data_IF_635391994212
#
_entry.id   IF_635391994212
#
_cell.length_a   1.000
_cell.length_b   1.000
_cell.length_c   1.000
_cell.angle_alpha   90.00
_cell.angle_beta   90.00
_cell.angle_gamma   90.00
#
_symmetry.space_group_name_H-M   'P 1'
#
loop_
_entity.id
_entity.type
_entity.pdbx_description
1 polymer ?
#
# COMPACT_ATOMS: atom_id res chain seq x y z
N UNK A 1 21.09 -7.28 -19.71
CA UNK A 1 19.80 -7.49 -19.19
C UNK A 1 19.30 -5.99 -19.02
N UNK A 2 17.61 -5.61 -19.58
CA UNK A 2 16.93 -4.47 -19.25
C UNK A 2 17.00 -3.71 -18.43
N UNK A 3 17.39 -2.85 -18.04
CA UNK A 3 16.68 -2.38 -16.18
C UNK A 3 16.48 -1.12 -16.57
N UNK A 4 15.35 -0.84 -17.61
CA UNK A 4 14.28 0.20 -17.74
C UNK A 4 13.06 -0.48 -17.01
N UNK A 5 12.47 0.26 -16.51
CA UNK A 5 10.99 0.14 -15.62
C UNK A 5 10.42 1.13 -15.44
N UNK A 6 8.82 1.02 -15.59
CA UNK A 6 7.55 2.05 -15.87
C UNK A 6 7.41 1.76 -14.34
N UNK A 7 7.52 3.40 -13.75
CA UNK A 7 7.00 3.23 -12.15
C UNK A 7 5.80 4.18 -12.08
N UNK A 8 4.45 3.47 -11.71
CA UNK A 8 2.71 3.95 -11.45
C UNK A 8 3.01 5.05 -10.28
N UNK A 9 2.76 6.01 -9.36
CA UNK A 9 2.71 6.33 -8.48
C UNK A 9 3.87 6.22 -7.36
N UNK A 10 5.24 6.74 -8.43
CA UNK A 10 6.40 7.41 -7.76
C UNK A 10 6.55 8.00 -6.66
N UNK A 11 5.49 9.14 -6.86
CA UNK A 11 5.53 10.49 -5.56
C UNK A 11 4.96 9.67 -4.27
N UNK A 12 4.06 8.63 -4.11
CA UNK A 12 3.75 8.39 -3.48
C UNK A 12 4.32 7.40 -2.31
N UNK A 13 4.02 7.22 -0.87
CA UNK A 13 5.39 6.44 -0.03
C UNK A 13 5.79 5.61 -0.25
N UNK A 14 5.44 4.44 -0.97
CA UNK A 14 6.08 3.17 -1.35
C UNK A 14 7.10 3.73 -2.48
N UNK A 15 6.13 4.59 -3.60
CA UNK A 15 6.68 5.00 -4.52
C UNK A 15 8.14 5.20 -4.89
N UNK A 16 8.41 6.41 -3.65
CA UNK A 16 9.75 7.07 -3.30
C UNK A 16 10.23 6.11 -3.15
N UNK A 17 10.34 5.18 -1.98
CA UNK A 17 11.03 4.23 -1.54
C UNK A 17 11.38 2.99 -2.48
N UNK A 18 10.61 2.84 -3.22
CA UNK A 18 10.84 2.20 -4.37
C UNK A 18 11.71 2.18 -5.09
N UNK A 19 11.71 3.72 -5.65
CA UNK A 19 12.40 4.23 -6.32
C UNK A 19 13.70 4.48 -6.14
N UNK A 20 13.82 4.81 -5.13
CA UNK A 20 15.01 4.43 -4.03
C UNK A 20 16.05 3.52 -4.14
N UNK A 21 15.87 2.18 -3.89
CA UNK A 21 15.83 1.07 -4.05
C UNK A 21 16.04 0.73 -5.13
N UNK A 22 15.04 0.68 -6.01
CA UNK A 22 15.69 0.17 -7.77
C UNK A 22 16.83 0.98 -8.13
N UNK A 23 16.59 2.07 -8.14
CA UNK A 23 18.10 2.89 -8.18
C UNK A 23 19.72 2.62 -8.12
N UNK A 24 19.21 2.26 -6.82
CA UNK A 24 20.39 1.81 -5.87
C UNK A 24 21.13 0.56 -6.44
N UNK A 25 20.37 -0.40 -7.00
CA UNK A 25 20.47 -1.84 -7.45
C UNK A 25 20.04 -1.65 -9.15
N UNK A 26 20.90 -0.42 -9.86
CA UNK A 26 21.58 -0.40 -10.96
C UNK A 26 19.82 -0.05 -12.21
N UNK A 27 18.76 -0.38 -11.68
CA UNK A 27 17.57 0.05 -12.36
C UNK A 27 17.11 1.35 -12.88
N UNK A 28 16.46 1.79 -13.96
CA UNK A 28 16.47 2.93 -14.19
C UNK A 28 14.98 3.27 -14.58
N UNK A 29 14.34 3.42 -13.45
CA UNK A 29 13.19 3.79 -13.55
C UNK A 29 12.67 5.25 -14.05
N UNK A 30 11.49 4.71 -15.02
CA UNK A 30 10.89 5.82 -15.83
C UNK A 30 9.60 6.37 -15.19
N UNK A 31 9.38 7.60 -14.31
CA UNK A 31 8.14 7.67 -13.40
C UNK A 31 7.17 8.46 -14.45
N UNK A 32 5.39 7.79 -13.90
CA UNK A 32 4.45 8.16 -14.79
C UNK A 32 3.99 9.66 -13.87
N UNK A 33 4.29 10.42 -14.05
CA UNK A 33 3.75 11.97 -13.40
C UNK A 33 2.80 13.08 -14.09
N UNK A 34 1.71 13.01 -13.49
CA UNK A 34 0.71 13.98 -13.75
C UNK A 34 1.02 15.12 -14.18
N UNK A 35 2.33 16.19 -13.32
CA UNK A 35 2.73 17.37 -12.67
C UNK A 35 4.31 16.72 -13.04
N UNK A 36 4.59 16.80 -14.74
CA UNK A 36 6.19 16.82 -14.47
C UNK A 36 7.27 17.70 -13.88
N UNK A 37 6.75 19.07 -13.83
CA UNK A 37 7.30 20.19 -12.76
C UNK A 37 7.72 19.80 -11.27
N UNK A 38 7.18 18.46 -10.65
CA UNK A 38 7.50 18.21 -9.50
C UNK A 38 8.44 17.08 -9.45
N UNK A 39 9.38 16.41 -11.00
CA UNK A 39 9.67 15.33 -10.89
C UNK A 39 11.50 16.09 -10.11
N UNK A 40 12.05 17.60 -10.11
CA UNK A 40 13.29 17.49 -9.34
C UNK A 40 12.98 17.74 -7.94
N UNK A 41 11.52 17.50 -7.23
CA UNK A 41 11.17 17.68 -5.91
C UNK A 41 11.44 15.65 -5.75
N UNK A 42 10.80 15.60 -6.25
CA UNK A 42 10.95 13.78 -6.29
C UNK A 42 12.40 13.19 -6.12
N UNK A 43 13.24 13.53 -7.41
CA UNK A 43 14.65 13.17 -7.52
C UNK A 43 15.57 13.74 -5.69
N UNK A 44 15.09 14.79 -5.23
CA UNK A 44 15.50 15.37 -4.05
C UNK A 44 15.35 14.48 -2.77
N UNK A 45 13.85 13.61 -2.60
CA UNK A 45 13.19 12.96 -1.56
C UNK A 45 14.30 11.39 -1.77
N UNK A 46 14.48 10.97 -3.55
CA UNK A 46 14.72 9.77 -3.75
C UNK A 46 16.43 9.75 -3.26
N UNK A 47 16.85 10.80 -3.35
CA UNK A 47 18.18 11.27 -3.14
C UNK A 47 18.10 11.11 -1.33
N UNK A 48 17.51 11.73 -0.69
CA UNK A 48 17.59 11.63 0.70
C UNK A 48 17.20 10.46 1.08
N UNK A 49 16.45 9.52 0.61
CA UNK A 49 16.11 8.17 1.19
C UNK A 49 17.50 6.96 0.26
N UNK A 50 18.55 7.67 0.10
CA UNK A 50 19.98 7.13 -0.76
C UNK A 50 19.55 6.58 -2.07
N UNK A 51 18.52 6.77 -2.86
CA UNK A 51 18.54 5.98 -3.88
C UNK A 51 19.59 7.17 -5.07
N UNK A 52 19.86 7.04 -6.48
CA UNK A 52 20.56 7.49 -7.46
C UNK A 52 19.75 8.46 -8.45
N UNK A 53 19.57 9.39 -8.10
CA UNK A 53 18.25 10.10 -8.98
C UNK A 53 18.83 10.33 -10.02
N UNK A 54 19.99 10.58 -10.59
CA UNK A 54 20.55 10.28 -12.13
C UNK A 54 19.79 8.40 -12.75
N UNK A 55 19.65 7.76 -12.20
CA UNK A 55 18.82 6.82 -12.78
C UNK A 55 17.25 7.05 -13.27
N UNK A 56 16.89 8.04 -12.93
CA UNK A 56 15.65 8.41 -12.77
C UNK A 56 15.17 9.35 -14.34
N UNK A 57 13.90 8.77 -14.73
CA UNK A 57 13.73 9.96 -15.77
C UNK A 57 11.87 10.12 -15.57
N UNK A 58 11.29 10.80 -16.06
CA UNK A 58 10.18 10.71 -15.97
C UNK A 58 9.18 11.03 -17.63
N UNK A 59 8.11 10.36 -17.08
CA UNK A 59 7.30 10.95 -18.31
C UNK A 59 6.05 11.37 -18.09
N UNK A 60 4.98 12.88 -18.71
CA UNK A 60 3.71 13.26 -18.35
C UNK A 60 2.62 12.27 -18.69
N UNK A 61 1.90 11.73 -17.61
CA UNK A 61 0.66 11.31 -18.37
C UNK A 61 -0.31 11.08 -16.91
N UNK A 62 -1.31 10.12 -17.07
CA UNK A 62 -2.10 10.63 -15.59
C UNK A 62 -3.84 8.98 -16.06
N UNK A 63 -3.29 8.39 -14.93
CA UNK A 63 -3.89 7.02 -14.76
C UNK A 63 -5.91 7.43 -15.54
N UNK A 64 -6.18 8.06 -15.50
CA UNK A 64 -7.39 8.34 -15.56
C UNK A 64 -7.90 8.99 -16.49
N UNK A 65 -6.65 8.91 -17.84
CA UNK A 65 -6.58 9.40 -18.87
C UNK A 65 -6.51 8.26 -19.77
N UNK A 66 -7.24 7.78 -21.08
CA UNK A 66 -7.21 7.47 -22.21
C UNK A 66 -5.45 7.25 -22.76
N UNK A 67 -5.55 5.92 -23.06
CA UNK A 67 -3.37 5.68 -22.95
C UNK A 67 -2.30 6.33 -22.14
N UNK A 68 -3.59 6.59 -20.87
CA UNK A 68 -2.32 7.15 -19.48
C UNK A 68 -2.31 8.71 -20.21
N UNK A 69 -2.84 9.54 -21.08
CA UNK A 69 -2.27 10.32 -21.91
C UNK A 69 -0.82 10.53 -21.92
N UNK A 70 -0.70 9.59 -22.91
CA UNK A 70 1.14 9.67 -22.93
C UNK A 70 1.21 9.94 -24.52
N UNK A 71 2.00 11.21 -24.59
CA UNK A 71 2.44 11.37 -25.82
C UNK A 71 3.28 10.50 -26.76
N UNK A 72 3.33 10.64 -27.61
CA UNK A 72 4.26 9.74 -28.66
C UNK A 72 5.88 9.25 -27.95
N UNK A 73 6.54 10.91 -27.47
CA UNK A 73 7.82 10.34 -27.13
C UNK A 73 7.57 9.41 -25.74
N UNK A 74 6.88 9.73 -24.98
CA UNK A 74 6.42 8.78 -23.85
C UNK A 74 6.17 7.67 -23.74
N UNK A 75 5.25 7.48 -25.03
CA UNK A 75 4.82 6.20 -25.48
C UNK A 75 6.26 5.35 -25.91
N UNK A 76 7.34 5.81 -27.11
CA UNK A 76 8.40 4.87 -27.06
C UNK A 76 9.10 4.54 -25.66
N UNK A 77 9.45 5.43 -24.84
CA UNK A 77 10.15 5.83 -23.70
C UNK A 77 9.36 4.54 -23.08
N UNK A 78 8.59 4.08 -22.69
CA UNK A 78 7.65 3.82 -21.84
C UNK A 78 7.68 2.19 -22.43
N UNK A 79 7.15 1.94 -23.71
CA UNK A 79 7.48 0.87 -24.83
C UNK A 79 9.03 0.26 -24.48
N UNK A 80 10.03 0.49 -23.94
CA UNK A 80 11.29 -0.06 -23.76
C UNK A 80 11.81 -0.79 -22.40
N UNK A 81 10.46 -0.10 -21.25
CA UNK A 81 10.58 -0.62 -20.28
C UNK A 81 9.91 -1.91 -20.66
N UNK A 82 10.59 -3.29 -19.79
CA UNK A 82 10.20 -4.62 -18.98
C UNK A 82 9.51 -5.20 -18.47
N UNK A 83 9.84 -4.18 -17.35
CA UNK A 83 8.92 -4.32 -16.18
C UNK A 83 7.95 -2.89 -15.72
N UNK A 84 6.77 -3.34 -15.64
CA UNK A 84 5.83 -2.10 -15.21
C UNK A 84 5.97 -2.50 -13.55
N UNK A 85 5.85 -1.58 -12.58
CA UNK A 85 5.34 -1.44 -11.01
C UNK A 85 3.82 -0.84 -11.06
N UNK A 86 3.00 -1.05 -10.70
CA UNK A 86 2.07 -0.32 -10.60
C UNK A 86 1.34 0.05 -8.91
N UNK A 87 1.56 1.02 -8.17
CA UNK A 87 1.83 1.25 -6.92
C UNK A 87 0.78 2.91 -6.76
N UNK A 88 0.40 3.35 -8.50
CA UNK A 88 -0.56 4.31 -8.58
C UNK A 88 -1.57 3.87 -7.84
N UNK A 89 -2.34 4.34 -6.86
CA UNK A 89 -4.12 4.39 -6.38
C UNK A 89 -4.06 5.93 -5.85
N UNK A 90 -5.31 6.04 -5.47
CA UNK A 90 -5.50 7.31 -5.18
C UNK A 90 -5.84 6.60 -3.49
N UNK A 91 -5.38 6.80 -2.88
CA UNK A 91 -5.63 6.75 -1.40
C UNK A 91 -6.32 8.14 -0.91
N UNK A 92 -7.70 8.14 -0.41
CA UNK A 92 -7.84 8.91 0.60
C UNK A 92 -9.23 8.28 1.21
N UNK A 93 -9.58 8.85 2.37
CA UNK A 93 -10.84 8.60 2.55
C UNK A 93 -11.87 9.53 2.54
N UNK A 94 -13.34 8.61 2.22
CA UNK A 94 -14.52 8.77 1.49
C UNK A 94 -14.57 9.68 0.07
N UNK A 95 -13.67 8.61 -0.42
CA UNK A 95 -13.61 8.71 -1.83
C UNK A 95 -14.87 8.35 -2.83
N UNK A 96 -15.76 9.16 -3.68
CA UNK A 96 -16.74 8.73 -4.16
C UNK A 96 -16.64 7.48 -5.29
N UNK A 97 -17.49 6.82 -5.29
CA UNK A 97 -17.15 5.41 -6.39
C UNK A 97 -16.90 5.74 -7.45
N UNK A 98 -17.48 7.26 -7.82
CA UNK A 98 -17.01 7.28 -9.69
C UNK A 98 -15.66 7.70 -9.43
N UNK A 99 -14.83 9.21 -8.78
CA UNK A 99 -13.62 8.81 -8.32
C UNK A 99 -12.53 7.99 -8.55
N UNK A 100 -13.05 7.09 -7.16
CA UNK A 100 -12.29 5.75 -7.21
C UNK A 100 -12.03 4.66 -8.12
N UNK A 101 -13.46 4.31 -8.75
CA UNK A 101 -13.50 3.41 -10.36
C UNK A 101 -12.87 4.36 -11.47
N UNK A 102 -12.93 5.49 -11.02
CA UNK A 102 -11.71 6.01 -12.59
C UNK A 102 -10.33 6.23 -12.47
N UNK A 103 -9.43 6.23 -11.21
CA UNK A 103 -8.27 5.77 -11.32
C UNK A 103 -8.04 4.69 -10.34
N UNK A 104 -8.89 4.01 -9.98
CA UNK A 104 -8.49 2.62 -8.97
C UNK A 104 -8.45 1.49 -10.14
N UNK A 105 -9.72 1.54 -10.62
CA UNK A 105 -9.97 0.20 -11.06
C UNK A 105 -9.58 0.43 -12.36
N UNK A 106 -10.09 1.76 -13.40
CA UNK A 106 -10.00 2.03 -14.57
C UNK A 106 -8.00 2.18 -15.44
N UNK A 107 -7.63 3.03 -13.95
CA UNK A 107 -6.40 3.32 -14.33
C UNK A 107 -5.80 2.07 -14.37
N UNK A 108 -5.52 1.14 -13.83
CA UNK A 108 -4.94 -0.33 -13.04
C UNK A 108 -5.03 -1.25 -14.46
N UNK A 109 -6.62 -0.98 -15.30
CA UNK A 109 -6.64 -1.84 -16.92
C UNK A 109 -5.96 -1.29 -17.91
N UNK A 110 -6.02 0.34 -17.28
CA UNK A 110 -4.90 0.59 -18.41
C UNK A 110 -3.64 0.48 -18.49
N UNK A 111 -3.01 0.39 -17.18
CA UNK A 111 -1.45 0.13 -17.15
C UNK A 111 -1.59 -1.82 -17.12
N UNK A 112 -2.49 -2.23 -16.87
CA UNK A 112 -2.25 -3.38 -17.76
C UNK A 112 -2.35 -4.02 -18.81
N UNK A 113 -3.59 -2.84 -19.69
CA UNK A 113 -3.30 -3.08 -21.05
C UNK A 113 -1.73 -2.79 -21.77
N UNK A 114 -1.20 -1.66 -20.88
CA UNK A 114 -0.18 -1.05 -21.56
C UNK A 114 1.05 -2.16 -21.59
N UNK A 115 1.11 -3.18 -20.11
CA UNK A 115 1.56 -4.15 -20.23
C UNK A 115 1.66 -5.22 -21.39
N UNK A 116 0.40 -5.57 -21.55
CA UNK A 116 0.34 -6.77 -22.32
C UNK A 116 0.73 -5.94 -23.73
N UNK A 117 0.33 -4.77 -24.31
CA UNK A 117 0.78 -4.07 -25.94
C UNK A 117 2.43 -4.52 -25.97
N UNK A 118 2.94 -4.13 -24.66
CA UNK A 118 4.14 -3.62 -24.75
C UNK A 118 5.29 -5.55 -24.36
N UNK A 119 4.50 -6.44 -24.50
CA UNK A 119 4.83 -7.60 -23.78
C UNK A 119 5.90 -7.42 -22.21
N UNK A 120 5.39 -6.81 -21.55
CA UNK A 120 6.03 -6.21 -20.34
C UNK A 120 5.81 -7.00 -18.87
N UNK A 121 6.15 -7.07 -18.45
CA UNK A 121 5.72 -7.48 -16.52
C UNK A 121 5.20 -6.70 -15.77
N UNK A 122 4.02 -7.07 -15.34
CA UNK A 122 3.38 -6.05 -14.20
C UNK A 122 3.55 -6.34 -13.25
N UNK A 123 3.94 -5.68 -11.96
CA UNK A 123 4.10 -6.05 -10.78
C UNK A 123 2.79 -4.95 -9.83
N UNK A 124 1.65 -5.30 -9.68
CA UNK A 124 0.80 -4.47 -9.05
C UNK A 124 0.97 -5.21 -7.10
N UNK A 125 0.94 -3.70 -6.70
CA UNK A 125 0.36 -3.21 -5.25
C UNK A 125 -0.74 -3.42 -5.26
N UNK A 126 -1.23 -4.80 -4.31
CA UNK A 126 -2.67 -4.67 -3.58
C UNK A 126 -3.06 -4.28 -2.44
N UNK A 127 -3.54 -5.28 -1.37
CA UNK A 127 -3.59 -5.08 -0.57
C UNK A 127 -4.10 -6.49 0.21
N UNK A 128 -3.50 -6.73 2.19
CA UNK A 128 -3.37 -7.78 2.54
C UNK A 128 -5.22 -8.43 2.73
N UNK A 129 -6.43 -7.27 2.74
CA UNK A 129 -7.34 -7.80 2.82
C UNK A 129 -8.04 -8.54 1.63
N UNK A 130 -7.31 -8.70 0.36
CA UNK A 130 -7.53 -9.55 -0.75
C UNK A 130 -6.66 -11.23 -0.36
N UNK A 131 -6.13 -11.35 0.59
CA UNK A 131 -5.69 -12.55 1.23
C UNK A 131 -6.68 -12.87 2.48
N UNK A 132 -7.61 -12.13 2.62
CA UNK A 132 -8.64 -12.63 4.03
C UNK A 132 -10.12 -12.92 3.33
N UNK A 133 -9.82 -14.70 3.07
CA UNK A 133 -11.45 -15.20 2.68
C UNK A 133 -11.99 -14.80 3.49
N UNK A 134 -12.31 -14.72 4.58
CA UNK A 134 -13.49 -14.41 5.57
C UNK A 134 -13.93 -13.17 5.20
N UNK A 135 -13.17 -11.75 5.34
CA UNK A 135 -13.52 -10.40 4.87
C UNK A 135 -14.34 -10.24 3.67
N UNK A 136 -13.79 -11.05 2.27
CA UNK A 136 -13.93 -11.25 0.90
C UNK A 136 -15.63 -11.33 0.97
N UNK A 137 -16.07 -12.72 1.81
CA UNK A 137 -17.22 -13.36 1.77
C UNK A 137 -18.26 -12.10 2.10
N UNK A 138 -17.70 -11.56 3.61
CA UNK A 138 -18.57 -10.82 4.51
C UNK A 138 -19.09 -9.58 3.65
N UNK A 139 -17.81 -9.09 2.75
CA UNK A 139 -18.18 -7.89 2.15
C UNK A 139 -18.96 -8.20 0.84
N UNK A 140 -19.16 -9.36 0.56
CA UNK A 140 -20.17 -9.55 -0.96
C UNK A 140 -18.97 -9.98 -2.27
N UNK A 141 -17.90 -10.41 -1.87
CA UNK A 141 -16.75 -10.88 -3.19
C UNK A 141 -16.68 -12.02 -3.43
N UNK A 142 -17.27 -12.13 -4.55
CA UNK A 142 -17.41 -13.85 -4.86
C UNK A 142 -15.98 -14.49 -4.95
N UNK A 143 -14.90 -14.46 -4.66
CA UNK A 143 -13.55 -14.74 -4.67
C UNK A 143 -13.32 -15.72 -6.26
N UNK A 144 -13.96 -16.65 -6.00
CA UNK A 144 -13.71 -17.70 -7.09
C UNK A 144 -14.79 -17.39 -8.41
N UNK A 145 -15.42 -16.64 -8.72
CA UNK A 145 -16.18 -16.46 -9.29
C UNK A 145 -16.74 -14.76 -9.87
N UNK A 146 -15.44 -13.79 -9.56
CA UNK A 146 -15.21 -12.39 -9.48
C UNK A 146 -16.32 -11.98 -10.51
N UNK A 147 -16.66 -11.84 -11.38
CA UNK A 147 -17.86 -11.81 -12.50
C UNK A 147 -18.92 -11.60 -12.03
N UNK A 148 -19.36 -12.55 -10.99
CA UNK A 148 -20.59 -12.24 -10.46
C UNK A 148 -20.77 -11.69 -9.29
N UNK A 149 -19.87 -10.95 -9.06
CA UNK A 149 -19.46 -10.04 -7.88
C UNK A 149 -20.46 -8.63 -7.95
N UNK A 150 -21.47 -8.33 -6.88
CA UNK A 150 -22.51 -7.23 -6.78
C UNK A 150 -21.22 -6.02 -5.89
N UNK A 151 -20.65 -5.48 -7.72
CA UNK A 151 -19.60 -4.19 -6.77
C UNK A 151 -20.03 -3.03 -6.40
N UNK A 152 -21.15 -2.48 -6.87
CA UNK A 152 -21.92 -1.82 -5.90
C UNK A 152 -22.35 -1.92 -4.74
N UNK A 153 -22.72 -3.06 -4.37
CA UNK A 153 -23.08 -3.56 -2.87
C UNK A 153 -21.80 -3.68 -1.85
N UNK A 154 -20.43 -4.18 -2.62
CA UNK A 154 -19.49 -4.19 -2.09
C UNK A 154 -19.02 -2.82 -1.77
N UNK A 155 -18.78 -1.67 -2.83
CA UNK A 155 -18.97 -0.08 -2.58
C UNK A 155 -19.37 -0.11 -1.01
N UNK A 156 -20.46 0.21 -1.20
CA UNK A 156 -21.74 0.40 0.14
C UNK A 156 -20.84 -0.26 1.40
N UNK A 157 -20.28 -1.21 1.49
CA UNK A 157 -19.72 -2.07 2.67
C UNK A 157 -18.54 -1.51 2.96
N UNK A 158 -17.64 -1.40 1.69
CA UNK A 158 -16.13 -1.10 2.45
C UNK A 158 -15.73 0.01 1.73
N UNK A 159 -16.45 1.28 1.55
CA UNK A 159 -16.31 2.77 1.29
C UNK A 159 -15.12 2.47 -0.58
N UNK A 160 -15.43 3.46 -1.02
CA UNK A 160 -14.65 3.93 -2.47
C UNK A 160 -13.46 3.15 -2.47
N UNK A 161 -12.24 3.13 -1.44
CA UNK A 161 -11.01 3.34 -1.44
C UNK A 161 -10.64 1.22 -1.67
N UNK A 162 -11.03 0.96 -0.41
CA UNK A 162 -11.25 -0.58 -0.43
C UNK A 162 -12.25 -1.15 -1.81
N UNK A 163 -12.89 -1.06 -1.84
CA UNK A 163 -13.90 -1.39 -2.82
C UNK A 163 -13.07 -1.48 -4.17
N UNK A 164 -12.62 0.25 -4.49
CA UNK A 164 -11.66 0.23 -5.78
C UNK A 164 -10.90 -1.28 -5.77
N UNK A 165 -9.80 -0.97 -4.31
CA UNK A 165 -8.82 -1.47 -4.86
C UNK A 165 -9.18 -3.60 -5.14
N UNK A 166 -10.46 -4.19 -4.27
CA UNK A 166 -10.70 -5.14 -4.70
C UNK A 166 -10.57 -5.52 -6.04
N UNK A 167 -11.84 -4.44 -6.37
CA UNK A 167 -12.29 -4.59 -7.72
C UNK A 167 -11.50 -4.60 -9.46
N UNK A 168 -9.92 -3.32 -9.12
CA UNK A 168 -9.06 -3.59 -9.63
C UNK A 168 -8.21 -4.93 -9.66
N UNK A 169 -8.03 -5.51 -8.51
CA UNK A 169 -7.21 -6.80 -8.68
C UNK A 169 -7.88 -8.02 -9.26
N UNK A 170 -9.43 -8.30 -9.05
CA UNK A 170 -9.97 -9.39 -9.80
C UNK A 170 -9.56 -9.06 -11.55
N UNK A 171 -10.16 -7.43 -11.97
CA UNK A 171 -10.09 -7.46 -13.35
C UNK A 171 -8.75 -6.97 -13.70
N UNK A 172 -8.10 -6.67 -13.17
CA UNK A 172 -6.20 -6.54 -13.37
C UNK A 172 -6.09 -8.40 -13.61
N UNK A 173 -6.53 -9.14 -12.40
CA UNK A 173 -6.15 -10.38 -12.99
C UNK A 173 -6.71 -11.08 -14.25
N UNK A 174 -8.21 -10.84 -14.76
CA UNK A 174 -8.84 -11.56 -15.82
C UNK A 174 -8.53 -10.64 -17.33
N UNK A 175 -7.72 -9.56 -17.16
CA UNK A 175 -7.36 -9.02 -18.43
C UNK A 175 -6.18 -9.40 -18.29
N UNK A 176 -5.33 -9.70 -17.42
CA UNK A 176 -3.70 -9.96 -18.00
C UNK A 176 -4.10 -11.59 -18.09
N UNK A 177 -4.77 -12.78 -17.72
CA UNK A 177 -4.56 -13.89 -17.64
C UNK A 177 -5.32 -13.82 -19.23
N UNK A 178 -6.73 -13.11 -19.75
CA UNK A 178 -7.09 -13.52 -21.22
C UNK A 178 -6.26 -12.81 -22.14
N UNK A 179 -5.15 -11.98 -21.75
CA UNK A 179 -4.16 -11.50 -23.27
C UNK A 179 -2.82 -12.42 -22.62
N UNK A 180 -2.63 -13.29 -21.70
CA UNK A 180 -1.43 -14.23 -21.38
C UNK A 180 0.02 -13.30 -20.91
N UNK A 181 -0.54 -12.20 -20.55
CA UNK A 181 0.38 -11.52 -19.52
C UNK A 181 1.32 -12.05 -18.28
N UNK A 182 2.47 -11.50 -18.05
CA UNK A 182 2.77 -12.02 -16.87
C UNK A 182 2.93 -11.27 -15.81
N UNK A 183 2.14 -11.15 -14.49
CA UNK A 183 1.37 -10.39 -13.26
C UNK A 183 2.01 -11.28 -12.52
N UNK A 184 2.38 -10.42 -11.48
CA UNK A 184 2.51 -11.07 -10.14
C UNK A 184 2.34 -9.32 -9.21
N UNK A 185 1.50 -9.91 -8.03
CA UNK A 185 0.88 -9.44 -7.24
C UNK A 185 1.84 -9.37 -5.82
N UNK A 186 1.87 -8.16 -4.84
CA UNK A 186 2.25 -7.79 -3.62
C UNK A 186 0.98 -7.19 -2.97
N UNK A 187 1.15 -7.85 -1.94
CA UNK A 187 -0.37 -7.75 -0.95
C UNK A 187 0.45 -7.01 0.43
N UNK A 188 0.51 -5.86 0.40
CA UNK A 188 0.79 -4.96 1.58
C UNK A 188 0.01 -5.21 3.09
N UNK A 189 0.63 -5.39 4.05
CA UNK A 189 -0.51 -5.00 5.49
C UNK A 189 -0.01 -3.37 5.84
N UNK A 190 -0.69 -2.71 6.48
CA UNK A 190 -0.26 -1.63 6.74
C UNK A 190 1.00 -1.13 7.01
N UNK A 191 1.53 0.03 6.56
CA UNK A 191 3.04 0.54 6.50
C UNK A 191 2.87 1.15 7.67
N UNK A 192 4.60 0.71 8.15
CA UNK A 192 4.95 1.52 9.46
C UNK A 192 6.56 2.15 8.55
N UNK A 193 6.51 3.12 8.96
CA UNK A 193 8.04 3.42 8.40
C UNK A 193 9.32 3.19 8.18
N UNK A 194 10.06 3.52 7.68
CA UNK A 194 11.62 2.64 7.24
C UNK A 194 12.35 2.29 8.59
N UNK A 195 12.71 0.67 8.69
CA UNK A 195 13.49 -0.04 9.75
C UNK A 195 14.21 0.87 10.28
N UNK A 196 15.13 1.59 9.91
CA UNK A 196 16.10 2.34 10.71
C UNK A 196 15.88 3.75 10.82
N UNK A 197 15.45 4.74 9.99
CA UNK A 197 15.20 5.94 10.02
C UNK A 197 14.24 6.46 10.45
N UNK A 198 12.81 5.87 10.53
CA UNK A 198 11.89 5.87 10.70
C UNK A 198 11.06 6.60 9.72
N UNK A 199 11.60 6.82 8.46
CA UNK A 199 10.85 7.89 7.89
C UNK A 199 9.76 7.56 7.46
N UNK A 200 8.70 8.09 7.27
CA UNK A 200 7.06 7.81 6.99
C UNK A 200 6.52 9.19 6.58
N UNK A 201 5.37 9.30 5.23
CA UNK A 201 4.76 10.41 5.11
C UNK A 201 3.21 10.44 5.81
N UNK A 202 3.02 11.54 6.28
CA UNK A 202 1.71 11.87 7.00
C UNK A 202 0.56 11.24 6.39
N UNK A 203 -0.81 11.09 6.67
CA UNK A 203 -2.11 10.13 6.71
C UNK A 203 -1.58 8.88 6.58
N UNK A 204 -0.76 8.20 6.66
CA UNK A 204 -0.42 6.76 6.82
C UNK A 204 -1.11 6.46 7.67
N UNK A 205 -2.56 4.89 8.29
CA UNK A 205 -3.03 4.65 9.55
C UNK A 205 -1.89 4.57 10.46
N UNK A 206 -0.75 4.23 10.57
CA UNK A 206 -0.12 4.11 11.06
C UNK A 206 0.59 5.63 11.87
N UNK A 207 0.61 6.59 11.44
CA UNK A 207 0.63 7.68 11.64
C UNK A 207 -0.71 8.41 12.50
N UNK A 208 -1.27 8.06 12.02
CA UNK A 208 -2.79 8.76 12.33
C UNK A 208 -2.80 7.82 13.52
N UNK A 209 -3.13 6.48 13.89
CA UNK A 209 -2.42 6.24 15.31
C UNK A 209 -1.82 6.69 16.11
N UNK A 210 -0.52 7.30 15.97
CA UNK A 210 0.09 7.60 16.51
C UNK A 210 0.10 8.97 17.21
N UNK A 211 -0.53 9.95 16.19
CA UNK A 211 -0.90 11.23 16.21
C UNK A 211 -1.95 11.01 17.03
N UNK A 212 -3.51 10.05 17.00
CA UNK A 212 -4.34 10.34 18.37
C UNK A 212 -4.00 10.11 19.32
N UNK A 213 -2.39 8.74 19.80
CA UNK A 213 -2.52 8.71 21.11
C UNK A 213 -1.52 9.85 21.42
N UNK A 214 -0.65 10.79 20.93
CA UNK A 214 0.31 11.88 21.08
C UNK A 214 -0.63 12.97 21.49
N UNK A 215 -2.05 12.90 20.55
CA UNK A 215 -2.40 14.54 21.19
C UNK A 215 -3.69 13.43 22.61
N UNK A 216 -3.63 12.17 23.00
CA UNK A 216 -4.33 12.32 24.20
C UNK A 216 -5.87 11.69 23.36
N UNK A 217 -6.06 11.48 22.39
CA UNK A 217 -7.74 11.30 21.48
C UNK A 217 -8.13 10.11 21.88
N UNK A 218 -7.17 8.69 21.46
CA UNK A 218 -7.24 7.88 22.13
C UNK A 218 -7.53 7.23 23.17
N UNK A 219 -8.78 7.32 23.43
CA UNK A 219 -9.67 6.92 24.82
C UNK A 219 -9.28 5.64 25.12
N UNK A 220 -9.59 4.37 24.31
CA UNK A 220 -9.91 3.35 24.63
C UNK A 220 -9.20 2.35 23.31
N UNK A 221 -8.70 1.39 23.34
CA UNK A 221 -8.65 0.39 22.48
C UNK A 221 -9.70 -0.39 21.61
N UNK A 222 -9.48 -0.42 20.30
CA UNK A 222 -10.65 -0.55 19.78
C UNK A 222 -10.35 -2.12 20.14
N UNK A 223 -11.15 -3.00 19.90
CA UNK A 223 -11.57 -4.88 20.12
C UNK A 223 -11.41 -5.20 21.30
N UNK A 224 -10.20 -6.19 21.26
CA UNK A 224 -9.99 -7.01 22.37
C UNK A 224 -8.38 -7.37 22.32
N UNK A 225 -7.88 -7.76 23.01
CA UNK A 225 -6.37 -8.52 23.11
C UNK A 225 -6.37 -9.19 21.84
N UNK A 226 -7.24 -10.13 20.99
CA UNK A 226 -6.96 -10.86 20.10
C UNK A 226 -6.72 -9.87 18.72
N UNK A 227 -7.14 -8.76 18.87
CA UNK A 227 -6.99 -7.95 17.49
C UNK A 227 -5.99 -7.00 17.27
N UNK A 228 -5.55 -6.91 16.11
CA UNK A 228 -3.76 -6.79 16.14
C UNK A 228 -4.03 -5.65 14.57
N UNK A 229 -3.17 -4.40 14.19
CA UNK A 229 -3.24 -4.19 13.07
C UNK A 229 -2.14 -4.68 12.61
N UNK A 230 -2.23 -5.42 11.38
CA UNK A 230 -0.93 -6.10 10.57
C UNK A 230 0.06 -4.79 10.24
N UNK A 231 1.22 -5.24 10.12
CA UNK A 231 2.25 -4.31 9.72
C UNK A 231 3.15 -5.23 8.96
N UNK A 232 3.85 -3.60 7.60
CA UNK A 232 5.25 -4.20 7.16
C UNK A 232 5.93 -2.90 7.06
N UNK A 233 7.26 -3.22 7.45
CA UNK A 233 8.43 -1.80 7.01
C UNK A 233 8.09 -1.58 5.57
N UNK A 234 8.33 0.09 5.30
CA UNK A 234 8.33 0.16 3.48
C UNK A 234 9.65 0.25 3.05
N UNK A 235 10.39 -0.32 3.22
CA UNK A 235 12.00 -0.97 3.00
C UNK A 235 12.05 -1.86 2.50
N UNK A 236 11.48 -2.88 3.35
CA UNK A 236 11.67 -4.41 3.57
C UNK A 236 10.50 -4.71 2.37
N UNK A 237 9.32 -3.90 2.55
CA UNK A 237 8.00 -3.97 1.46
C UNK A 237 8.66 -3.90 0.08
N UNK A 238 9.57 -2.61 -0.10
CA UNK A 238 9.89 -2.38 -1.36
C UNK A 238 11.33 -2.75 -1.63
N UNK A 239 11.82 -3.67 -0.79
CA UNK A 239 12.67 -4.77 -1.14
C UNK A 239 12.12 -6.62 -2.37
N UNK A 240 10.79 -6.44 -1.01
CA UNK A 240 9.59 -7.74 -1.74
C UNK A 240 9.13 -7.40 -3.45
N UNK A 241 8.92 -6.43 -3.36
CA UNK A 241 8.31 -5.74 -4.70
C UNK A 241 9.48 -6.21 -5.85
N UNK A 242 10.95 -5.60 -5.32
CA UNK A 242 12.06 -5.41 -6.58
C UNK A 242 12.13 -6.89 -6.14
N UNK A 243 12.44 -7.73 -5.24
CA UNK A 243 12.71 -9.55 -5.56
C UNK A 243 11.52 -9.89 -6.91
N UNK A 244 10.59 -9.49 -6.53
CA UNK A 244 9.27 -10.58 -6.61
C UNK A 244 9.28 -10.17 -8.18
N UNK A 245 9.45 -9.03 -8.16
CA UNK A 245 9.88 -8.37 -10.01
C UNK A 245 10.38 -8.91 -10.91
N UNK A 246 11.56 -9.47 -10.29
CA UNK A 246 12.58 -9.97 -11.00
C UNK A 246 12.52 -11.70 -10.95
N UNK A 247 11.88 -11.83 -10.00
CA UNK A 247 11.92 -13.65 -9.95
C UNK A 247 10.56 -14.28 -10.88
N UNK A 248 11.18 -14.79 -11.59
CA UNK A 248 10.52 -15.85 -12.74
C UNK A 248 9.57 -16.57 -12.48
N UNK A 249 9.78 -17.13 -11.20
CA UNK A 249 9.03 -17.84 -10.24
C UNK A 249 7.65 -17.57 -9.82
N UNK A 250 7.39 -16.10 -9.67
CA UNK A 250 6.74 -14.97 -9.17
C UNK A 250 5.37 -14.89 -10.14
N UNK A 251 5.90 -14.97 -11.13
CA UNK A 251 4.52 -15.24 -12.69
C UNK A 251 3.61 -15.65 -12.29
N UNK A 252 2.69 -15.21 -12.25
CA UNK A 252 1.23 -15.53 -11.79
C UNK A 252 1.06 -15.92 -10.81
N UNK A 253 2.25 -15.70 -9.41
CA UNK A 253 1.90 -15.37 -8.38
C UNK A 253 2.01 -14.08 -7.29
N UNK A 254 1.28 -14.00 -6.07
CA UNK A 254 1.33 -13.42 -5.24
C UNK A 254 1.76 -13.45 -4.00
N UNK A 255 2.24 -12.26 -3.41
CA UNK A 255 3.28 -12.26 -1.80
C UNK A 255 2.23 -11.60 -1.18
N UNK A 256 2.09 -11.91 0.16
CA UNK A 256 1.44 -11.08 1.41
C UNK A 256 2.82 -10.75 2.12
N UNK A 257 2.68 -9.39 2.17
CA UNK A 257 4.66 -8.71 2.54
C UNK A 257 3.51 -7.67 4.01
N UNK A 258 3.66 -8.88 4.93
CA UNK A 258 2.90 -9.16 6.74
C UNK A 258 3.66 -9.64 7.23
N UNK A 259 4.46 -8.89 8.57
CA UNK A 259 5.03 -9.54 9.75
C UNK A 259 4.21 -9.39 10.67
N UNK A 260 4.31 -11.51 11.11
CA UNK A 260 3.28 -11.69 11.38
C UNK A 260 3.88 -11.62 13.69
N UNK A 261 4.76 -10.84 13.24
CA UNK A 261 5.45 -10.79 14.70
C UNK A 261 5.06 -9.45 15.13
N UNK A 262 4.17 -8.78 14.37
CA UNK A 262 3.64 -7.83 15.20
C UNK A 262 2.85 -7.75 16.18
N UNK A 263 2.87 -6.84 17.05
CA UNK A 263 1.98 -7.09 18.56
C UNK A 263 0.51 -7.04 18.58
N UNK A 264 0.01 -7.40 19.28
CA UNK A 264 -1.60 -7.12 19.07
C UNK A 264 -1.67 -5.63 19.27
N UNK A 265 -3.12 -5.08 19.09
CA UNK A 265 -2.98 -3.50 19.38
C UNK A 265 -2.67 -3.12 20.46
N UNK A 266 -2.84 -3.61 21.40
CA UNK A 266 -2.68 -3.06 22.88
C UNK A 266 -1.15 -3.18 22.84
N UNK A 267 -0.05 -4.25 22.72
CA UNK A 267 1.03 -4.08 23.04
C UNK A 267 1.74 -3.09 21.95
N UNK A 268 1.17 -2.37 20.63
CA UNK A 268 1.36 -2.22 19.56
C UNK A 268 1.24 -0.42 20.39
N UNK A 269 0.41 -0.10 21.17
CA UNK A 269 -0.12 0.92 21.50
C UNK A 269 0.56 1.22 22.79
N UNK A 270 0.75 0.61 23.57
CA UNK A 270 1.93 0.69 24.41
C UNK A 270 3.68 0.78 24.04
N UNK A 271 3.66 0.23 23.25
CA UNK A 271 5.15 0.28 22.54
C UNK A 271 5.45 1.68 21.98
N UNK A 272 3.68 2.73 20.97
CA UNK A 272 3.89 3.30 20.58
C UNK A 272 3.77 4.94 21.96
N UNK A 273 3.28 4.52 22.83
CA UNK A 273 2.94 5.33 24.13
C UNK A 273 4.16 5.71 24.90
N UNK A 274 5.24 4.95 25.34
CA UNK A 274 6.46 4.68 25.25
C UNK A 274 7.40 5.31 24.77
N UNK A 275 7.54 5.48 23.78
CA UNK A 275 8.57 6.49 22.65
C UNK A 275 7.92 7.72 22.59
N UNK A 276 6.32 7.99 22.46
CA UNK A 276 5.81 9.06 22.55
C UNK A 276 6.05 9.98 23.97
N UNK A 277 5.75 8.82 25.01
CA UNK A 277 6.33 9.62 26.19
C UNK A 277 4.77 9.69 26.95
N UNK A 278 3.85 9.47 26.25
CA UNK A 278 2.24 9.28 26.88
C UNK A 278 1.61 8.20 27.61
N UNK A 279 0.57 8.39 28.35
CA UNK A 279 0.08 7.27 29.36
C UNK A 279 -1.15 6.55 27.98
N UNK A 280 -0.63 5.62 27.58
CA UNK A 280 -1.87 4.60 26.77
C UNK A 280 -2.80 3.94 27.68
N UNK A 281 -4.11 4.30 26.79
CA UNK A 281 -5.41 4.12 26.81
C UNK A 281 -4.99 2.20 27.95
N UNK A 282 -5.60 2.07 28.59
CA UNK A 282 -6.30 1.05 29.19
C UNK A 282 -7.80 -0.12 28.67
N UNK A 283 -8.53 0.88 28.46
CA UNK A 283 -9.75 0.07 28.39
C UNK A 283 -10.10 -0.12 26.81
N UNK A 284 -10.76 -1.65 26.73
CA UNK A 284 -10.96 -2.01 25.24
C UNK A 284 -12.30 -1.57 24.90
N UNK A 285 -12.56 -1.13 23.89
CA UNK A 285 -13.70 -1.34 23.29
C UNK A 285 -14.59 -2.31 22.00
N UNK A 286 -15.79 -2.88 21.99
CA UNK A 286 -16.24 -3.62 21.65
C UNK A 286 -15.71 -3.06 20.10
N UNK A 287 -15.33 -4.08 18.89
CA UNK A 287 -15.79 -3.18 18.16
C UNK A 287 -17.11 -3.28 17.21
N UNK A 288 -18.19 -4.21 17.28
CA UNK A 288 -19.31 -3.95 17.14
C UNK A 288 -19.88 -2.52 17.71
N UNK A 289 -19.61 -2.34 19.03
CA UNK A 289 -20.00 -1.03 19.38
C UNK A 289 -19.39 0.44 18.67
N UNK A 290 -17.90 0.27 18.28
CA UNK A 290 -17.77 1.64 18.44
C UNK A 290 -17.63 1.69 16.72
N UNK A 291 -17.85 0.44 15.90
CA UNK A 291 -18.92 0.71 14.51
C UNK A 291 -20.73 1.36 14.53
N UNK A 292 -20.80 0.99 15.16
CA UNK A 292 -22.33 1.49 15.53
C UNK A 292 -22.24 2.85 16.09
N UNK A 293 -21.08 3.29 17.21
CA UNK A 293 -20.85 4.75 17.32
C UNK A 293 -20.82 5.67 16.07
N UNK A 294 -19.88 4.90 15.40
CA UNK A 294 -19.42 5.72 14.42
C UNK A 294 -20.20 5.43 13.06
N UNK A 295 -21.55 5.08 12.75
CA UNK A 295 -22.12 5.08 12.21
C UNK A 295 -23.56 6.29 12.39
N UNK A 296 -23.30 6.70 13.56
CA UNK A 296 -24.04 7.91 13.98
C UNK A 296 -23.45 8.87 13.17
N UNK A 297 -24.60 10.16 12.25
CA UNK A 297 -24.16 11.29 11.67
C UNK A 297 -23.25 12.25 12.83
N UNK A 298 -22.44 12.72 11.77
CA UNK A 298 -21.54 13.48 12.84
C UNK A 298 -20.35 13.30 13.89
N UNK A 299 -20.46 11.72 14.53
CA UNK A 299 -20.04 11.19 15.14
C UNK A 299 -18.20 11.21 15.00
N UNK A 300 -18.06 10.41 13.87
CA UNK A 300 -17.39 10.49 12.84
C UNK A 300 -16.01 11.75 12.82
N UNK A 301 -16.73 12.88 12.73
CA UNK A 301 -15.92 14.31 12.36
C UNK A 301 -15.54 14.88 13.84
N UNK A 302 -16.69 14.37 14.97
CA UNK A 302 -16.71 15.08 16.08
C UNK A 302 -15.19 14.27 16.76
N UNK A 303 -15.37 12.85 16.49
CA UNK A 303 -13.63 12.03 17.09
C UNK A 303 -13.15 12.28 16.30
N UNK A 304 -12.82 12.65 15.06
CA UNK A 304 -11.83 12.60 14.13
C UNK A 304 -11.23 11.28 13.22
N UNK A 305 -12.27 10.52 13.97
CA UNK A 305 -12.08 8.91 13.26
C UNK A 305 -12.90 8.51 12.03
N UNK A 306 -12.07 7.91 11.12
CA UNK A 306 -13.13 7.41 9.61
C UNK A 306 -12.97 5.78 10.00
N UNK A 307 -14.54 5.96 10.01
CA UNK A 307 -15.00 4.60 10.07
C UNK A 307 -14.71 3.38 9.55
N UNK A 308 -13.95 3.60 8.58
CA UNK A 308 -13.01 2.62 7.06
C UNK A 308 -11.85 2.20 8.02
N UNK A 309 -10.99 2.99 8.74
CA UNK A 309 -9.92 2.55 9.64
C UNK A 309 -9.99 1.36 10.44
N UNK A 310 -10.95 1.18 10.95
CA UNK A 310 -11.50 0.16 11.48
C UNK A 310 -11.56 -1.23 11.03
N UNK A 311 -11.54 -1.05 9.56
CA UNK A 311 -10.95 -2.68 8.90
C UNK A 311 -9.57 -2.97 8.63
N UNK A 312 -8.92 -2.02 8.83
CA UNK A 312 -7.54 -2.44 8.88
C UNK A 312 -7.20 -3.46 10.52
N UNK A 313 -7.71 -3.48 11.31
CA UNK A 313 -8.08 -3.94 12.35
C UNK A 313 -8.23 -5.24 12.54
N UNK A 314 -7.76 -6.36 12.13
CA UNK A 314 -8.26 -8.02 12.27
C UNK A 314 -7.81 -8.55 13.58
N UNK A 315 -8.53 -9.88 13.51
CA UNK A 315 -8.34 -10.99 14.65
C UNK A 315 -7.59 -12.39 13.75
N UNK A 316 -7.66 -12.35 12.29
CA UNK A 316 -7.74 -13.12 11.83
C UNK A 316 -5.96 -13.22 11.82
N UNK A 317 -5.57 -14.23 11.46
CA UNK A 317 -3.94 -14.69 10.98
C UNK A 317 -3.93 -15.30 10.03
N UNK A 318 -2.70 -14.51 9.09
CA UNK A 318 -3.04 -14.92 7.70
C UNK A 318 -1.70 -16.11 7.78
N UNK A 319 -1.56 -16.68 6.40
CA UNK A 319 -1.31 -18.11 6.36
C UNK A 319 0.41 -17.36 5.18
N UNK A 320 1.44 -17.19 5.84
CA UNK A 320 2.74 -16.76 5.24
C UNK A 320 3.57 -17.58 4.69
N UNK A 321 3.29 -19.03 4.33
CA UNK A 321 4.31 -20.06 4.21
C UNK A 321 5.03 -19.71 2.50
N UNK A 322 3.84 -19.00 1.57
CA UNK A 322 4.65 -18.72 0.55
C UNK A 322 5.45 -17.51 0.26
N UNK A 323 5.14 -16.67 1.65
CA UNK A 323 6.43 -15.72 1.65
C UNK A 323 7.56 -15.78 2.26
N UNK A 324 7.42 -16.81 3.28
CA UNK A 324 8.60 -17.41 3.66
C UNK A 324 9.37 -18.40 3.28
N UNK A 325 8.73 -19.62 1.74
CA UNK A 325 9.36 -19.62 0.97
C UNK A 325 10.34 -18.60 0.22
N UNK A 326 9.40 -17.68 -0.35
CA UNK A 326 10.15 -16.75 -1.04
C UNK A 326 11.30 -16.38 -0.48
N UNK A 327 11.16 -15.46 1.20
CA UNK A 327 12.39 -15.19 1.48
C UNK A 327 13.77 -16.01 1.79
N UNK A 328 13.35 -17.87 1.93
CA UNK A 328 14.34 -18.27 1.93
C UNK A 328 14.93 -18.86 0.69
N UNK A 329 14.34 -18.32 -0.60
CA UNK A 329 14.54 -18.50 -1.91
C UNK A 329 15.72 -17.52 -2.31
N UNK A 330 14.91 -16.64 -1.67
CA UNK A 330 15.76 -15.09 -1.89
C UNK A 330 17.08 -14.43 -0.56
N UNK A 331 17.47 -15.47 -0.20
CA UNK A 331 18.30 -15.52 1.06
C UNK A 331 18.08 -14.34 1.83
N UNK A 332 17.12 -14.28 2.63
CA UNK A 332 16.48 -12.43 3.03
C UNK A 332 15.65 -13.49 4.47
N UNK A 333 15.78 -12.33 5.32
CA UNK A 333 15.17 -12.77 6.46
C UNK A 333 14.39 -11.75 7.03
N UNK A 334 13.35 -11.66 7.39
CA UNK A 334 12.18 -10.58 8.26
C UNK A 334 13.31 -10.06 9.06
N UNK A 335 13.26 -8.26 9.11
CA UNK A 335 13.41 -7.51 9.58
C UNK A 335 13.05 -7.69 11.57
N UNK A 336 13.48 -6.98 12.09
CA UNK A 336 12.94 -6.40 13.15
C UNK A 336 11.50 -5.65 13.47
N UNK A 337 10.43 -6.04 13.24
CA UNK A 337 9.25 -5.18 13.53
C UNK A 337 9.54 -4.40 14.55
N UNK A 338 9.79 -4.70 15.63
CA UNK A 338 9.68 -3.96 16.87
C UNK A 338 10.50 -2.59 16.79
N UNK A 339 11.62 -2.73 15.92
CA UNK A 339 13.10 -1.52 15.39
C UNK A 339 12.23 -1.10 14.69
N UNK A 340 11.48 -1.24 13.94
CA UNK A 340 10.74 -0.77 12.37
C UNK A 340 9.37 0.49 13.06
N UNK A 341 8.64 -0.07 14.63
CA UNK A 341 8.06 0.41 15.32
C UNK A 341 8.29 1.76 15.90
N UNK A 342 9.60 1.55 16.46
CA UNK A 342 9.94 2.22 17.27
C UNK A 342 10.91 3.59 16.47
N UNK A 343 11.37 3.50 15.42
CA UNK A 343 11.87 4.40 14.94
C UNK A 343 10.74 5.06 14.24
N UNK A 344 9.82 4.43 13.25
CA UNK A 344 8.85 5.33 13.38
C UNK A 344 7.73 6.12 14.11
N UNK A 345 8.06 5.37 15.42
CA UNK A 345 7.34 6.61 16.69
C UNK A 345 8.48 7.67 16.66
N UNK A 346 9.39 7.88 17.19
CA UNK A 346 10.78 8.41 16.86
C UNK A 346 10.32 9.50 16.06
N UNK A 347 10.62 8.77 14.65
CA UNK A 347 10.58 9.90 13.25
C UNK A 347 9.14 11.16 13.70
N UNK A 348 7.84 10.16 13.45
CA UNK A 348 6.88 11.19 14.13
C UNK A 348 6.50 11.96 15.50
N UNK A 349 7.12 11.36 16.29
CA UNK A 349 7.37 12.17 17.67
C UNK A 349 7.96 13.48 17.15
N UNK A 350 9.57 13.66 16.51
CA UNK A 350 9.85 14.92 16.13
C UNK A 350 9.33 15.34 15.10
N UNK A 351 8.44 15.08 13.94
CA UNK A 351 7.77 15.69 13.30
C UNK A 351 6.56 16.42 13.49
N UNK A 352 5.65 15.88 14.84
CA UNK A 352 4.74 16.32 15.40
C UNK A 352 5.21 17.48 16.62
N UNK A 353 6.14 17.44 16.97
CA UNK A 353 7.02 18.95 17.82
C UNK A 353 7.38 20.11 17.12
N UNK A 354 7.61 19.74 15.48
CA UNK A 354 8.05 20.82 14.58
C UNK A 354 7.07 21.43 14.40
N UNK A 355 5.98 20.52 13.96
CA UNK A 355 4.88 21.40 13.98
C UNK A 355 4.06 22.07 14.87
N UNK A 356 4.33 22.21 15.83
CA UNK A 356 3.57 23.00 16.93
C UNK A 356 4.64 23.91 16.97
#
# INVERSE_FOLDING_TARGET
MNTSCLVTGGSGFIGQHLLANLSRHGYSPVVLMRRISEFPMLCQRVTELGGNARMLSAVQGDLSQPGLGLDTAAQRQVAACATLFHLGVQFAWGLSLAQARTVNVEGALRVARLALRNDARLLMVGGYMLCNAQHLARVGVRARQPELTDWPAVYRRVGGYEGSKLEAHYRVHAEMSLGGGALTVVHPATLCGHTQTGHMLPGQPFAELARQLSERRLRAIPGSSQHWLPLISVDFLVELIRLAAFDPQMIGQSLLALDARTPNLHGLVQALAQVLQVRPPQRHVPMAVLKALLALPGLPNLLQVEPESLDFIQRERFDLSQTNAFLQRHKRDWPAIEQAIGASARYLKATFYAAS
#
